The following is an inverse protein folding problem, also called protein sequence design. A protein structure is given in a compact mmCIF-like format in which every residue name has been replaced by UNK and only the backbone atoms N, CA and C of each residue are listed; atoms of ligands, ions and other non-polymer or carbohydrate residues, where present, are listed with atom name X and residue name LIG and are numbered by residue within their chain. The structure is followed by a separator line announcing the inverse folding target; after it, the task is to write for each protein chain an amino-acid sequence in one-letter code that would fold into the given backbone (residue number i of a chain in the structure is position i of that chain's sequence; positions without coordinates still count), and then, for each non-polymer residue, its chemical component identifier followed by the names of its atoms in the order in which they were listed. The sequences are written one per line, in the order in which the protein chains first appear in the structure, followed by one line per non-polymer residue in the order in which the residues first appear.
data_IF_412912549867
#
_entry.id   IF_412912549867
#
_cell.length_a   1.000
_cell.length_b   1.000
_cell.length_c   1.000
_cell.angle_alpha   90.00
_cell.angle_beta   90.00
_cell.angle_gamma   90.00
#
_symmetry.space_group_name_H-M   'P 1'
#
loop_
_entity.id
_entity.type
_entity.pdbx_description
1 polymer ?
#
# COMPACT_ATOMS: atom_id res chain seq x y z
N UNK A 1 -11.10 -1.17 -14.24
CA UNK A 1 -11.65 -3.05 -14.17
C UNK A 1 -10.70 -3.12 -12.88
N UNK A 2 -11.55 -3.66 -12.20
CA UNK A 2 -10.73 -4.35 -10.98
C UNK A 2 -10.34 -6.05 -10.98
N UNK A 3 -9.20 -6.10 -10.90
CA UNK A 3 -8.51 -7.31 -10.69
C UNK A 3 -8.63 -7.56 -9.06
N UNK A 4 -9.21 -8.76 -8.73
CA UNK A 4 -9.39 -9.35 -7.68
C UNK A 4 -8.60 -10.52 -7.48
N UNK A 5 -8.07 -11.16 -6.56
CA UNK A 5 -7.21 -11.63 -6.01
C UNK A 5 -8.02 -12.61 -5.22
N UNK A 6 -8.15 -13.65 -4.71
CA UNK A 6 -8.71 -14.54 -3.63
C UNK A 6 -7.70 -15.51 -3.55
N UNK A 7 -7.08 -16.00 -2.47
CA UNK A 7 -6.94 -17.71 -1.78
C UNK A 7 -7.08 -18.11 -0.95
N UNK A 8 -8.11 -19.12 -0.82
CA UNK A 8 -8.50 -19.85 0.40
C UNK A 8 -8.63 -20.94 0.65
N UNK A 9 -7.33 -21.51 1.48
CA UNK A 9 -6.83 -22.55 2.00
C UNK A 9 -7.01 -22.99 3.41
N UNK A 10 -7.07 -24.19 3.74
CA UNK A 10 -6.54 -24.54 5.07
C UNK A 10 -5.10 -24.81 5.48
N UNK A 11 -4.05 -23.85 6.23
CA UNK A 11 -3.08 -24.08 6.91
C UNK A 11 -2.36 -24.49 8.01
N UNK A 12 -1.55 -24.53 8.20
CA UNK A 12 -0.68 -24.84 9.06
C UNK A 12 -0.47 -23.53 10.14
N UNK A 13 0.18 -23.77 11.02
CA UNK A 13 0.44 -22.49 11.94
C UNK A 13 2.34 -22.33 11.27
N UNK A 14 2.67 -23.30 10.87
CA UNK A 14 4.36 -22.57 10.30
C UNK A 14 4.50 -22.09 8.96
N UNK A 15 3.26 -22.36 8.28
CA UNK A 15 2.97 -21.46 6.94
C UNK A 15 2.38 -20.18 7.02
N UNK A 16 1.41 -20.08 7.88
CA UNK A 16 0.75 -18.57 8.27
C UNK A 16 1.68 -17.94 8.97
N UNK A 17 2.53 -18.08 9.53
CA UNK A 17 3.88 -17.60 9.91
C UNK A 17 4.94 -16.72 9.01
N UNK A 18 4.81 -18.02 7.41
CA UNK A 18 6.02 -17.54 6.30
C UNK A 18 5.04 -16.42 5.61
N UNK A 19 3.73 -16.58 5.51
CA UNK A 19 2.91 -15.33 4.96
C UNK A 19 3.06 -14.50 5.67
N UNK A 20 3.29 -13.85 6.51
CA UNK A 20 2.99 -12.99 7.70
C UNK A 20 4.43 -11.77 7.71
N UNK A 21 5.67 -13.19 7.49
CA UNK A 21 7.01 -12.83 7.34
C UNK A 21 7.06 -12.04 6.06
N UNK A 22 6.75 -12.59 4.69
CA UNK A 22 6.95 -12.40 3.39
C UNK A 22 6.01 -10.67 3.34
N UNK A 23 5.09 -10.86 4.00
CA UNK A 23 3.87 -9.96 3.82
C UNK A 23 4.79 -8.38 4.46
N UNK A 24 5.24 -8.88 5.44
CA UNK A 24 6.10 -7.81 6.29
C UNK A 24 7.24 -7.46 5.57
N UNK A 25 8.06 -8.26 5.21
CA UNK A 25 9.34 -7.79 4.19
C UNK A 25 8.89 -7.32 3.03
N UNK A 26 7.68 -7.80 2.32
CA UNK A 26 7.15 -6.95 0.98
C UNK A 26 6.48 -5.29 1.22
N UNK A 27 6.16 -5.51 2.51
CA UNK A 27 5.58 -4.24 2.54
C UNK A 27 6.87 -2.98 3.20
N UNK A 28 8.16 -3.49 4.00
CA UNK A 28 9.40 -2.82 3.92
C UNK A 28 10.63 -2.53 2.89
N UNK A 29 10.16 -3.56 1.80
CA UNK A 29 10.37 -3.23 0.21
C UNK A 29 10.19 -2.17 -0.19
N UNK A 30 8.44 -2.06 -0.13
CA UNK A 30 7.69 -1.19 -0.83
C UNK A 30 6.74 -1.51 -2.30
N UNK A 31 7.59 -2.74 -1.82
CA UNK A 31 6.80 -4.01 -3.16
C UNK A 31 6.28 -5.15 -2.59
N UNK A 32 4.69 -5.95 -2.96
CA UNK A 32 4.16 -7.19 -2.56
C UNK A 32 4.22 -7.91 -3.68
N UNK A 33 4.64 -8.76 -4.40
CA UNK A 33 4.47 -9.88 -5.04
C UNK A 33 3.65 -11.22 -4.51
N UNK A 34 2.69 -11.17 -5.39
CA UNK A 34 1.42 -12.61 -5.17
C UNK A 34 1.49 -13.01 -6.41
N UNK A 35 1.78 -14.43 -6.52
CA UNK A 35 1.92 -15.72 -7.51
C UNK A 35 1.47 -16.96 -7.51
N UNK A 36 0.12 -16.87 -8.28
CA UNK A 36 -0.59 -17.92 -8.15
C UNK A 36 -0.63 -19.07 -9.08
N UNK A 37 -0.85 -20.02 -9.58
CA UNK A 37 -0.86 -20.51 -10.76
C UNK A 37 -0.67 -19.68 -11.86
N UNK A 38 0.63 -19.49 -11.96
CA UNK A 38 1.27 -18.72 -13.65
C UNK A 38 0.83 -17.01 -13.12
N UNK A 39 -0.39 -16.80 -12.59
CA UNK A 39 -0.57 -15.52 -12.44
C UNK A 39 0.38 -14.82 -11.61
N UNK A 40 0.85 -13.43 -12.03
CA UNK A 40 1.26 -12.49 -10.81
C UNK A 40 0.53 -11.01 -10.76
N UNK A 41 0.47 -10.87 -9.16
CA UNK A 41 0.09 -9.72 -9.21
C UNK A 41 1.14 -8.93 -8.41
N UNK A 42 1.66 -7.65 -8.49
CA UNK A 42 2.35 -6.50 -7.65
C UNK A 42 2.08 -5.91 -7.15
N UNK A 43 1.68 -5.56 -5.93
CA UNK A 43 1.31 -4.33 -5.15
C UNK A 43 1.91 -3.33 -4.58
N UNK A 44 1.99 -2.12 -5.25
CA UNK A 44 3.06 -1.33 -4.45
C UNK A 44 2.54 -0.29 -3.05
N UNK A 45 2.58 -0.97 -2.17
CA UNK A 45 1.65 -0.18 -0.95
C UNK A 45 3.03 1.53 -0.79
N UNK A 46 2.23 2.29 -1.00
CA UNK A 46 3.32 3.53 -0.78
C UNK A 46 2.40 4.66 -0.15
N UNK A 47 3.36 5.91 0.42
CA UNK A 47 2.28 6.50 1.52
C UNK A 47 1.49 6.74 2.47
N UNK A 48 0.34 6.82 2.72
CA UNK A 48 -0.15 6.72 4.09
C UNK A 48 -1.21 5.21 3.45
N UNK A 49 -0.74 4.43 4.58
CA UNK A 49 -1.45 3.34 4.50
C UNK A 49 -2.79 2.98 6.09
N UNK A 50 -3.77 3.08 5.34
CA UNK A 50 -5.16 2.93 6.55
C UNK A 50 -4.79 1.65 6.65
N UNK A 51 -4.33 1.11 8.05
CA UNK A 51 -4.64 -0.22 8.31
C UNK A 51 -5.34 -0.76 9.68
N UNK A 52 -6.43 -1.15 8.94
CA UNK A 52 -7.48 -2.03 10.27
C UNK A 52 -7.11 -3.84 10.78
N UNK A 53 -7.32 -3.84 12.02
CA UNK A 53 -7.04 -5.12 12.58
C UNK A 53 -8.22 -5.34 13.05
N UNK A 54 -9.25 -6.22 12.96
CA UNK A 54 -10.19 -6.60 13.45
C UNK A 54 -10.32 -8.13 13.91
N UNK A 55 -10.34 -8.32 14.97
CA UNK A 55 -10.87 -9.75 15.70
C UNK A 55 -11.97 -10.11 15.91
N UNK A 56 -12.46 -11.32 16.09
CA UNK A 56 -13.75 -11.76 15.87
C UNK A 56 -13.52 -13.03 17.44
N UNK A 57 -14.56 -13.35 18.05
CA UNK A 57 -14.81 -14.33 18.65
C UNK A 57 -16.38 -14.88 19.29
N UNK A 58 -16.66 -15.90 18.69
CA UNK A 58 -18.24 -16.20 18.81
C UNK A 58 -18.14 -17.97 19.37
N UNK A 59 -19.19 -18.70 19.87
CA UNK A 59 -18.81 -19.93 20.11
C UNK A 59 -18.15 -21.14 19.01
N UNK A 60 -18.45 -20.61 17.71
CA UNK A 60 -17.94 -21.50 16.62
C UNK A 60 -16.99 -20.99 15.87
N UNK A 61 -16.73 -20.03 16.14
CA UNK A 61 -15.80 -19.00 15.43
C UNK A 61 -15.04 -18.20 15.76
N UNK A 62 -13.24 -18.34 15.37
CA UNK A 62 -12.18 -17.35 15.57
C UNK A 62 -11.70 -16.88 14.53
N UNK A 63 -11.68 -16.05 14.71
CA UNK A 63 -11.11 -14.61 13.13
C UNK A 63 -10.81 -13.76 13.60
N UNK A 64 -9.20 -13.32 12.77
CA UNK A 64 -8.57 -12.35 12.80
C UNK A 64 -8.46 -12.32 11.46
N UNK A 65 -9.12 -10.42 11.02
CA UNK A 65 -8.64 -10.12 9.91
C UNK A 65 -7.74 -8.82 9.84
N UNK A 66 -6.57 -8.72 9.06
CA UNK A 66 -5.66 -7.53 8.49
C UNK A 66 -6.36 -6.96 7.26
N UNK A 67 -6.43 -5.58 7.38
CA UNK A 67 -6.97 -4.95 5.91
C UNK A 67 -5.78 -3.98 5.92
N UNK A 68 -4.97 -4.15 4.82
CA UNK A 68 -4.06 -2.31 4.45
C UNK A 68 -4.69 -2.22 3.04
N UNK A 69 -5.05 -0.78 3.42
CA UNK A 69 -5.55 0.05 2.40
C UNK A 69 -4.95 1.35 2.03
N UNK A 70 -4.35 1.19 0.69
CA UNK A 70 -3.70 2.88 0.19
C UNK A 70 -4.41 3.03 -1.01
N UNK A 71 -4.12 4.63 -1.45
CA UNK A 71 -4.27 4.88 -2.73
C UNK A 71 -2.94 5.08 -3.45
N UNK A 72 -2.41 4.35 -4.75
CA UNK A 72 -1.32 4.63 -5.50
C UNK A 72 -1.28 6.20 -5.76
N UNK A 73 -0.57 6.76 -5.10
CA UNK A 73 0.09 8.26 -5.78
C UNK A 73 0.79 7.39 -6.50
N UNK A 74 0.79 8.33 -7.86
CA UNK A 74 1.81 8.25 -8.55
C UNK A 74 2.87 8.50 -8.43
N UNK A 75 4.35 7.94 -7.97
CA UNK A 75 5.27 8.36 -8.04
C UNK A 75 5.60 9.39 -9.17
N UNK A 76 5.11 10.57 -8.47
CA UNK A 76 5.92 11.50 -9.82
C UNK A 76 7.14 11.40 -9.83
N UNK A 77 7.79 10.62 -11.17
CA UNK A 77 8.70 10.72 -11.56
C UNK A 77 9.53 11.99 -11.41
N UNK A 78 9.96 12.65 -10.90
CA UNK A 78 11.14 13.84 -10.75
C UNK A 78 10.53 15.21 -11.16
N UNK A 79 9.18 15.36 -10.72
CA UNK A 79 8.66 16.98 -10.91
C UNK A 79 9.55 17.71 -10.49
N UNK A 80 10.81 18.19 -11.03
CA UNK A 80 11.38 19.33 -10.81
C UNK A 80 10.84 20.40 -11.18
N UNK A 81 9.76 20.70 -10.43
CA UNK A 81 9.05 21.86 -10.16
C UNK A 81 9.96 23.07 -10.13
N UNK A 82 10.33 23.98 -11.55
CA UNK A 82 11.59 24.78 -11.06
C UNK A 82 11.01 25.95 -10.09
N UNK A 83 11.51 26.22 -9.00
CA UNK A 83 11.33 26.77 -7.37
C UNK A 83 10.56 28.17 -8.16
N UNK A 84 9.28 28.57 -7.56
CA UNK A 84 8.79 29.57 -7.08
C UNK A 84 9.98 31.13 -7.48
N UNK A 85 10.15 31.46 -8.23
CA UNK A 85 10.91 33.06 -8.26
C UNK A 85 9.69 33.73 -7.30
N UNK A 86 9.54 34.38 -6.39
CA UNK A 86 8.89 35.46 -6.18
C UNK A 86 9.84 36.77 -6.32
N UNK A 87 9.37 37.89 -7.26
CA UNK A 87 10.09 39.22 -7.45
C UNK A 87 8.89 40.39 -6.77
N UNK A 88 9.80 41.35 -6.51
CA UNK A 88 8.46 42.07 -5.55
C UNK A 88 8.58 43.50 -7.17
N UNK A 89 7.14 43.42 -7.29
CA UNK A 89 6.66 44.23 -8.23
C UNK A 89 7.19 45.93 -8.20
N UNK A 90 7.65 46.45 -8.87
CA UNK A 90 7.84 47.87 -9.23
C UNK A 90 6.08 48.32 -9.21
N UNK A 91 5.92 49.42 -8.29
CA UNK A 91 4.39 50.37 -8.52
C UNK A 91 5.03 51.30 -9.60
N UNK A 92 4.08 51.70 -10.79
CA UNK A 92 4.44 52.33 -11.99
C UNK A 92 3.74 53.58 -11.17
N UNK A 93 4.47 54.60 -10.33
CA UNK A 93 4.31 56.05 -10.48
C UNK A 93 5.33 56.15 -9.06
N UNK A 94 6.67 56.24 -9.53
CA UNK A 94 8.03 57.03 -8.86
C UNK A 94 8.44 58.11 -10.00
N UNK A 95 7.54 59.11 -10.49
CA UNK A 95 8.74 60.33 -11.23
C UNK A 95 8.24 61.74 -10.43
#
# INVERSE_FOLDING_TARGET
MSNRFRYDALQDREAIVAYLENLTEGIRQGYIEISHRGETLVLSPQGLIDFIFEAKVSEDERKLAIKLRWKECPQEGQDTQEPLVLKPGKRANDV
#
